data_IF_549146325669
#
_entry.id   IF_549146325669
#
_cell.length_a   1.000
_cell.length_b   1.000
_cell.length_c   1.000
_cell.angle_alpha   90.00
_cell.angle_beta   90.00
_cell.angle_gamma   90.00
#
_symmetry.space_group_name_H-M   'P 1'
#
loop_
_entity.id
_entity.type
_entity.pdbx_description
1 polymer ?
#
# COMPACT_ATOMS: atom_id res chain seq x y z
N UNK A 1 -10.88 17.35 15.20
CA UNK A 1 -11.51 17.26 14.05
C UNK A 1 -10.53 16.34 13.14
N UNK A 2 -11.11 16.04 12.19
CA UNK A 2 -10.43 15.13 10.58
C UNK A 2 -9.56 15.65 10.07
N UNK A 3 -9.94 16.93 9.65
CA UNK A 3 -8.81 17.51 8.54
C UNK A 3 -8.19 17.86 9.77
N UNK A 4 -7.74 18.13 10.72
CA UNK A 4 -6.32 17.94 11.91
C UNK A 4 -5.38 17.23 11.34
N UNK A 5 -6.31 16.03 11.60
CA UNK A 5 -5.24 14.30 11.30
C UNK A 5 -5.05 14.48 9.54
N UNK A 6 -5.88 14.84 8.96
CA UNK A 6 -5.24 14.83 7.16
C UNK A 6 -4.53 16.13 7.07
N UNK A 7 -4.26 16.85 7.96
CA UNK A 7 -2.77 18.15 7.51
C UNK A 7 -1.69 17.71 8.87
N UNK A 8 -1.99 16.81 9.80
CA UNK A 8 -0.87 16.26 10.15
C UNK A 8 -0.23 15.02 9.56
N UNK A 9 -0.56 14.46 8.40
CA UNK A 9 -0.38 13.28 7.90
C UNK A 9 0.42 13.80 6.78
N UNK A 10 -0.20 14.95 6.57
CA UNK A 10 0.69 15.48 5.15
C UNK A 10 2.01 16.49 5.48
N UNK A 11 1.74 16.65 7.25
CA UNK A 11 3.11 17.47 7.37
C UNK A 11 4.42 16.46 7.69
N UNK A 12 3.97 15.01 8.34
CA UNK A 12 5.21 14.21 8.41
C UNK A 12 6.06 13.95 7.67
N UNK A 13 7.23 13.91 8.12
CA UNK A 13 8.49 13.32 7.00
C UNK A 13 7.66 11.84 6.91
N UNK A 14 8.30 11.53 5.64
CA UNK A 14 7.75 9.98 5.04
C UNK A 14 8.28 9.16 5.98
N UNK A 15 9.89 8.91 6.90
CA UNK A 15 10.19 8.10 7.72
C UNK A 15 9.36 8.17 8.73
N UNK A 16 8.73 8.80 9.13
CA UNK A 16 7.32 8.69 10.04
C UNK A 16 5.75 8.62 10.09
N UNK A 17 5.55 8.56 8.55
CA UNK A 17 3.91 8.27 8.19
C UNK A 17 4.08 7.25 8.74
N UNK A 18 4.34 6.00 8.23
CA UNK A 18 3.76 4.61 8.75
C UNK A 18 3.07 4.89 10.09
N UNK A 19 4.17 5.21 11.25
CA UNK A 19 4.03 5.62 12.66
C UNK A 19 2.50 6.73 12.62
N UNK A 20 2.65 7.84 12.06
CA UNK A 20 1.46 8.55 11.73
C UNK A 20 -0.20 8.01 11.72
N UNK A 21 -0.02 7.31 10.59
CA UNK A 21 -1.07 6.66 10.03
C UNK A 21 -1.82 5.19 11.54
N UNK A 22 -0.96 4.74 12.29
CA UNK A 22 -1.14 4.31 13.15
C UNK A 22 -1.55 4.82 14.18
N UNK A 23 -1.20 6.03 14.35
CA UNK A 23 -1.81 7.11 15.81
C UNK A 23 -3.34 7.34 14.64
N UNK A 24 -3.39 7.58 13.97
CA UNK A 24 -4.52 7.77 13.34
C UNK A 24 -5.98 6.90 13.50
N UNK A 25 -5.44 5.73 12.51
CA UNK A 25 -5.51 4.04 13.49
C UNK A 25 -6.28 4.19 14.34
N UNK A 26 -5.58 4.65 15.51
CA UNK A 26 -5.59 3.94 16.69
C UNK A 26 -6.65 5.21 17.82
N UNK A 27 -7.06 6.27 16.81
CA UNK A 27 -8.05 7.40 17.13
C UNK A 27 -8.99 7.38 16.46
N UNK A 28 -9.31 5.86 15.87
CA UNK A 28 -10.53 5.55 15.15
C UNK A 28 -11.06 5.61 13.67
N UNK A 29 -9.85 6.30 12.75
CA UNK A 29 -9.65 6.82 11.75
C UNK A 29 -9.68 5.54 10.95
N UNK A 30 -10.39 5.67 9.47
CA UNK A 30 -10.37 4.64 8.89
C UNK A 30 -9.15 4.84 7.53
N UNK A 31 -9.00 4.04 6.42
CA UNK A 31 -7.98 4.52 5.80
C UNK A 31 -8.33 4.06 4.12
N UNK A 32 -8.58 4.74 3.54
CA UNK A 32 -8.96 4.11 2.12
C UNK A 32 -7.60 3.60 1.34
N UNK A 33 -7.83 2.55 0.21
CA UNK A 33 -6.59 2.12 -0.82
C UNK A 33 -6.75 3.15 -1.57
N UNK A 34 -5.17 3.49 -1.95
CA UNK A 34 -4.70 3.88 -3.25
C UNK A 34 -6.07 3.88 -4.43
N UNK A 35 -6.15 4.91 -4.57
CA UNK A 35 -7.54 4.85 -6.67
C UNK A 35 -7.09 6.33 -6.96
N UNK A 36 -6.62 6.11 -8.87
CA UNK A 36 -6.83 7.12 -9.46
C UNK A 36 -7.89 8.26 -9.63
N UNK A 37 -9.29 7.39 -9.20
CA UNK A 37 -10.17 8.28 -9.58
C UNK A 37 -10.51 9.52 -8.09
N UNK A 38 -9.77 8.73 -6.92
CA UNK A 38 -10.26 9.06 -5.44
C UNK A 38 -9.19 9.90 -4.97
N UNK A 39 -8.11 9.40 -5.30
CA UNK A 39 -6.73 10.22 -4.20
C UNK A 39 -6.32 11.51 -5.00
N UNK A 40 -6.20 12.39 -3.83
CA UNK A 40 -5.47 13.52 -4.21
C UNK A 40 -4.16 13.92 -4.04
N UNK A 41 -3.45 14.95 -3.81
CA UNK A 41 -2.49 14.99 -3.82
C UNK A 41 -1.79 15.34 -2.39
N UNK A 42 -3.03 15.57 -1.42
CA UNK A 42 -2.56 15.75 -0.23
C UNK A 42 -3.27 14.49 0.65
N UNK A 43 -3.47 14.17 1.46
CA UNK A 43 -4.64 13.29 2.59
C UNK A 43 -6.25 14.40 2.43
N UNK A 44 -7.02 13.79 2.61
CA UNK A 44 -8.16 14.29 2.18
C UNK A 44 -8.96 13.49 3.72
N UNK A 45 -10.13 14.08 3.71
CA UNK A 45 -11.09 13.01 4.78
C UNK A 45 -12.05 12.96 3.83
N UNK A 46 -13.16 12.03 3.76
CA UNK A 46 -13.97 11.46 2.85
C UNK A 46 -15.17 12.45 3.77
N UNK A 47 -16.36 12.07 3.45
CA UNK A 47 -17.66 12.75 3.44
C UNK A 47 -18.57 12.21 4.91
N UNK A 48 -17.75 10.83 5.12
CA UNK A 48 -18.23 10.10 6.78
C UNK A 48 -17.67 11.18 7.73
N UNK A 49 -16.34 12.06 7.57
CA UNK A 49 -15.68 12.38 8.33
C UNK A 49 -14.44 11.68 9.21
N UNK A 50 -14.54 10.73 8.85
CA UNK A 50 -13.31 9.50 9.41
C UNK A 50 -12.82 8.39 8.83
N UNK A 51 -12.98 8.93 7.10
CA UNK A 51 -11.99 7.97 6.91
C UNK A 51 -10.56 8.85 5.53
N UNK A 52 -9.96 8.77 5.86
CA UNK A 52 -8.45 9.11 5.16
C UNK A 52 -8.46 9.20 3.86
N UNK A 53 -8.60 9.55 2.95
CA UNK A 53 -7.89 8.95 1.95
C UNK A 53 -6.40 9.47 1.36
N UNK A 54 -5.98 8.45 1.32
CA UNK A 54 -4.86 8.90 1.07
C UNK A 54 -4.05 9.06 -0.49
N UNK A 55 -3.56 9.70 -0.46
CA UNK A 55 -3.11 10.58 -2.24
C UNK A 55 -1.78 9.73 -2.19
N UNK A 56 -1.99 10.32 -4.27
CA UNK A 56 -0.97 9.56 -4.73
C UNK A 56 0.33 10.33 -4.95
N UNK A 57 0.52 11.14 -4.09
CA UNK A 57 1.92 11.75 -3.33
C UNK A 57 2.89 10.24 -3.05
N UNK A 58 1.71 9.60 -1.99
CA UNK A 58 2.31 8.76 -1.23
C UNK A 58 2.94 7.43 -2.16
N UNK A 59 2.77 7.35 -3.28
CA UNK A 59 3.41 6.34 -4.12
C UNK A 59 4.95 6.50 -5.02
N UNK A 60 5.69 5.98 -3.90
CA UNK A 60 7.17 6.57 -4.50
C UNK A 60 7.68 6.10 -5.61
N UNK A 61 8.05 7.10 -6.40
CA UNK A 61 8.52 6.86 -7.87
C UNK A 61 7.10 7.60 -9.04
N UNK A 62 5.99 7.89 -8.37
CA UNK A 62 4.89 8.57 -9.33
C UNK A 62 5.61 9.48 -9.63
N UNK A 63 5.92 10.55 -10.46
CA UNK A 63 6.07 11.72 -10.56
C UNK A 63 4.97 12.80 -10.98
N UNK A 64 5.00 13.96 -10.17
CA UNK A 64 4.21 15.21 -9.92
C UNK A 64 3.27 15.72 -11.71
N UNK A 65 4.25 15.19 -12.97
CA UNK A 65 3.58 15.33 -13.94
C UNK A 65 2.82 14.39 -14.46
N UNK A 66 2.78 13.04 -14.14
CA UNK A 66 1.84 11.87 -13.83
C UNK A 66 0.49 12.03 -13.49
N UNK A 67 0.97 12.23 -11.83
CA UNK A 67 -0.16 13.12 -10.75
C UNK A 67 -0.85 14.01 -11.60
N UNK A 68 -0.65 14.97 -12.38
CA UNK A 68 -1.38 15.98 -12.98
C UNK A 68 -1.93 15.62 -14.04
N UNK A 69 -1.74 14.89 -14.90
CA UNK A 69 -2.43 14.17 -16.07
C UNK A 69 -3.96 13.18 -15.56
N UNK A 70 -3.45 13.05 -14.64
CA UNK A 70 -4.31 11.78 -13.86
C UNK A 70 -5.79 12.88 -13.46
N UNK A 71 -5.36 14.06 -12.29
CA UNK A 71 -5.86 14.66 -11.70
C UNK A 71 -6.45 15.61 -12.59
N UNK A 72 -6.12 15.72 -13.61
CA UNK A 72 -6.55 16.42 -14.71
C UNK A 72 -7.74 15.85 -15.50
N UNK A 73 -7.67 14.76 -15.82
CA UNK A 73 -8.43 14.44 -16.55
C UNK A 73 -9.65 12.97 -16.25
N UNK A 74 -9.39 12.70 -14.62
CA UNK A 74 -10.61 12.05 -13.92
C UNK A 74 -11.47 12.27 -14.18
N UNK A 75 -13.02 11.71 -13.91
CA UNK A 75 -12.47 10.54 -13.57
C UNK A 75 -12.49 9.48 -14.82
N UNK A 76 -11.67 8.06 -14.64
CA UNK A 76 -11.65 7.12 -15.55
C UNK A 76 -12.71 6.08 -15.50
N UNK A 77 -13.11 5.39 -15.70
CA UNK A 77 -14.54 4.35 -16.02
C UNK A 77 -13.44 2.98 -16.67
N UNK A 78 -12.57 3.05 -17.69
CA UNK A 78 -11.98 1.61 -18.41
C UNK A 78 -10.55 1.90 -18.31
N UNK A 79 -10.09 0.85 -18.36
CA UNK A 79 -8.38 1.31 -18.57
C UNK A 79 -7.86 1.79 -20.26
N UNK A 80 -9.50 1.31 -20.79
CA UNK A 80 -8.56 2.31 -22.29
C UNK A 80 -9.23 3.14 -22.75
N UNK A 81 -10.32 4.09 -21.80
CA UNK A 81 -10.54 5.54 -20.96
C UNK A 81 -8.85 6.32 -20.53
N UNK A 82 -8.58 5.64 -19.66
CA UNK A 82 -6.61 6.17 -19.12
C UNK A 82 -5.72 5.76 -19.85
N UNK A 83 -5.78 4.57 -20.57
CA UNK A 83 -4.34 4.37 -21.35
C UNK A 83 -4.67 5.26 -22.52
N UNK A 84 -5.65 5.49 -23.60
CA UNK A 84 -5.76 6.38 -24.94
C UNK A 84 -6.83 7.53 -24.87
N UNK A 85 -6.58 8.08 -23.45
CA UNK A 85 -7.67 9.25 -23.31
C UNK A 85 -6.41 10.75 -24.04
N UNK A 86 -7.14 11.66 -25.06
CA UNK A 86 -6.46 12.34 -25.93
C UNK A 86 -6.07 13.06 -24.69
N UNK A 87 -6.11 13.70 -23.74
CA UNK A 87 -5.48 14.96 -23.14
C UNK A 87 -4.36 14.13 -22.11
N UNK A 88 -4.38 13.08 -21.54
CA UNK A 88 -3.07 12.25 -21.61
C UNK A 88 -2.06 11.74 -22.24
N UNK A 89 -0.81 12.39 -21.88
CA UNK A 89 0.25 12.63 -22.96
C UNK A 89 1.01 11.09 -22.35
N UNK A 90 1.27 10.50 -23.44
CA UNK A 90 2.65 9.21 -23.50
C UNK A 90 3.53 9.39 -22.65
N UNK A 91 4.78 10.53 -23.14
CA UNK A 91 5.57 10.96 -22.19
C UNK A 91 5.34 11.43 -20.41
N UNK A 92 4.17 11.55 -20.71
CA UNK A 92 4.00 12.05 -18.78
C UNK A 92 3.53 10.33 -17.99
N UNK A 93 2.83 10.12 -18.71
CA UNK A 93 2.27 8.35 -18.22
C UNK A 93 2.86 7.66 -18.49
N UNK A 94 4.37 7.64 -18.28
CA UNK A 94 5.07 6.37 -18.76
C UNK A 94 4.95 5.27 -18.53
N UNK A 95 6.03 4.16 -19.18
CA UNK A 95 5.74 2.77 -18.08
C UNK A 95 6.17 2.96 -16.91
N UNK A 96 6.97 3.30 -16.31
CA UNK A 96 7.27 3.65 -14.73
C UNK A 96 6.33 3.87 -14.10
N UNK A 97 5.52 5.25 -14.43
CA UNK A 97 4.62 5.30 -13.94
C UNK A 97 3.30 4.81 -13.92
N UNK A 98 2.81 4.15 -15.05
CA UNK A 98 1.85 2.38 -15.07
C UNK A 98 2.57 1.43 -13.80
N UNK A 99 3.67 1.38 -13.95
CA UNK A 99 4.24 0.28 -13.20
C UNK A 99 4.00 0.44 -11.69
N UNK A 100 4.55 1.69 -11.41
CA UNK A 100 3.87 2.12 -9.78
C UNK A 100 2.54 2.25 -9.81
N UNK A 101 1.81 2.23 -10.19
CA UNK A 101 0.35 3.30 -9.93
C UNK A 101 -0.64 1.53 -10.44
N UNK A 102 0.22 0.28 -10.94
CA UNK A 102 -0.39 -0.96 -10.72
C UNK A 102 -0.14 -1.59 -9.71
N UNK A 103 0.86 -1.61 -9.59
CA UNK A 103 1.91 -2.37 -8.22
C UNK A 103 1.47 -1.80 -7.07
N UNK A 104 0.99 -0.78 -6.98
CA UNK A 104 0.40 -0.13 -5.32
C UNK A 104 -1.09 -0.95 -5.72
N UNK A 105 -1.76 -0.49 -6.54
CA UNK A 105 -3.04 -1.12 -5.99
C UNK A 105 -4.00 0.01 -6.93
N UNK A 106 -3.24 1.25 -7.18
CA UNK A 106 -4.08 2.43 -7.05
C UNK A 106 -5.14 2.54 -8.28
N UNK A 107 -4.81 1.47 -9.52
CA UNK A 107 -5.65 1.34 -10.62
C UNK A 107 -6.83 0.13 -10.32
N UNK A 108 -7.07 -0.89 -9.52
CA UNK A 108 -7.50 -1.73 -9.26
C UNK A 108 -8.95 -1.49 -9.73
N UNK A 109 -9.63 -0.34 -9.62
CA UNK A 109 -10.59 -0.14 -10.34
C UNK A 109 -11.11 -0.39 -11.48
N UNK A 110 -9.56 -0.06 -12.29
CA UNK A 110 -9.91 -0.15 -14.02
C UNK A 110 -9.70 -1.78 -14.42
N UNK A 111 -9.33 -2.51 -13.25
CA UNK A 111 -9.74 -3.82 -13.52
C UNK A 111 -10.49 -4.38 -13.74
N UNK A 112 -11.55 -4.86 -15.00
CA UNK A 112 -12.57 -5.60 -15.02
C UNK A 112 -12.16 -6.89 -15.49
N UNK A 113 -13.27 -7.53 -15.66
CA UNK A 113 -13.43 -9.48 -16.03
C UNK A 113 -12.47 -10.45 -16.87
N UNK A 114 -11.84 -9.13 -17.64
CA UNK A 114 -10.60 -9.30 -18.99
C UNK A 114 -9.60 -10.12 -18.12
N UNK A 115 -9.37 -9.37 -17.32
CA UNK A 115 -7.98 -9.39 -16.32
C UNK A 115 -8.26 -11.07 -15.23
N UNK A 116 -7.03 -11.55 -15.57
CA UNK A 116 -7.35 -12.85 -14.49
C UNK A 116 -7.08 -12.23 -13.20
N UNK A 117 -6.29 -11.62 -13.10
CA UNK A 117 -5.20 -11.13 -12.06
C UNK A 117 -5.00 -10.05 -11.59
N UNK A 118 -4.47 -9.40 -10.86
CA UNK A 118 -3.98 -8.17 -11.04
C UNK A 118 -1.65 -7.75 -11.72
N UNK A 119 -1.74 -9.16 -11.55
CA UNK A 119 -0.12 -9.60 -12.06
C UNK A 119 -0.08 -8.97 -13.66
N UNK A 120 -1.77 -10.13 -14.12
CA UNK A 120 -2.01 -9.72 -15.85
C UNK A 120 -2.20 -8.35 -16.24
N UNK A 121 -2.75 -7.73 -15.17
CA UNK A 121 -3.41 -6.79 -15.48
C UNK A 121 -2.05 -5.92 -15.61
N UNK A 122 -1.26 -5.56 -14.66
CA UNK A 122 0.32 -4.90 -14.68
C UNK A 122 1.11 -5.32 -16.13
N UNK A 123 1.11 -6.68 -16.07
CA UNK A 123 1.97 -7.09 -17.79
C UNK A 123 1.46 -6.70 -18.73
N UNK A 124 -0.60 -6.54 -19.07
CA UNK A 124 -0.80 -6.12 -19.88
C UNK A 124 -0.72 -4.26 -19.80
N UNK A 125 -0.34 -3.67 -19.24
CA UNK A 125 -0.61 -2.59 -19.01
C UNK A 125 0.46 -1.83 -19.14
N UNK A 126 1.50 -2.29 -17.61
CA UNK A 126 2.73 -1.69 -17.57
C UNK A 126 4.00 -2.37 -18.15
N UNK A 127 4.10 -3.51 -18.53
CA UNK A 127 5.22 -4.17 -18.49
C UNK A 127 5.42 -4.04 -20.22
N UNK A 128 3.99 -4.45 -20.93
CA UNK A 128 3.91 -4.64 -22.34
C UNK A 128 2.78 -2.94 -22.57
N UNK A 129 3.21 -2.17 -22.62
CA UNK A 129 2.55 -0.80 -22.42
C UNK A 129 1.50 -0.61 -23.96
N UNK A 130 0.48 -0.94 -24.13
CA UNK A 130 0.04 -0.63 -25.31
C UNK A 130 -0.24 0.72 -25.76
N UNK A 131 -0.04 0.67 -27.26
CA UNK A 131 -0.13 2.09 -27.94
C UNK A 131 -1.48 2.48 -28.23
N UNK A 132 -2.68 0.95 -28.69
CA UNK A 132 -4.24 1.41 -29.38
C UNK A 132 -4.36 0.15 -29.01
N UNK A 133 -6.15 -0.03 -28.60
CA UNK A 133 -6.66 -0.75 -27.94
C UNK A 133 -6.42 -2.12 -28.68
N UNK A 134 -5.67 -2.68 -30.14
CA UNK A 134 -5.82 -3.85 -30.66
C UNK A 134 -4.36 -4.20 -29.78
N UNK A 135 -3.62 -3.69 -29.38
CA UNK A 135 -2.46 -3.78 -28.34
C UNK A 135 -2.86 -4.38 -27.17
N UNK A 136 -3.54 -3.92 -26.61
CA UNK A 136 -4.23 -4.06 -25.70
C UNK A 136 -5.10 -5.44 -25.55
N UNK A 137 -5.52 -5.74 -26.28
CA UNK A 137 -6.59 -6.65 -26.40
C UNK A 137 -5.18 -8.01 -26.65
N UNK A 138 -4.40 -7.73 -27.62
CA UNK A 138 -3.39 -8.88 -27.79
C UNK A 138 -2.48 -9.05 -26.71
N UNK A 139 -2.35 -8.25 -25.56
CA UNK A 139 -1.45 -8.26 -24.57
C UNK A 139 -2.47 -8.61 -23.15
N UNK A 140 -3.62 -9.23 -23.36
CA UNK A 140 -4.36 -9.76 -22.45
C UNK A 140 -4.58 -11.40 -22.50
N UNK A 141 -4.51 -11.67 -24.50
CA UNK A 141 -4.42 -13.18 -24.80
C UNK A 141 -2.98 -13.12 -24.21
N UNK A 142 -1.84 -12.69 -24.83
CA UNK A 142 -0.22 -13.12 -24.80
C UNK A 142 -0.04 -13.17 -22.85
N UNK A 143 -0.64 -12.90 -21.81
CA UNK A 143 -0.33 -12.87 -20.28
C UNK A 143 -1.48 -13.72 -19.57
N UNK A 144 -2.68 -14.20 -20.02
CA UNK A 144 -3.64 -14.85 -19.73
C UNK A 144 -3.20 -15.61 -18.40
N UNK A 145 -2.08 -16.16 -18.22
CA UNK A 145 -1.46 -17.30 -17.84
C UNK A 145 -1.21 -16.90 -16.51
N UNK A 146 -1.11 -15.38 -16.37
CA UNK A 146 -0.17 -14.76 -15.16
C UNK A 146 -1.02 -14.86 -14.38
N UNK A 147 -2.16 -14.49 -14.02
CA UNK A 147 -3.06 -14.40 -12.66
C UNK A 147 -2.56 -13.02 -12.00
N UNK A 148 -2.76 -13.32 -10.75
CA UNK A 148 -2.45 -12.41 -9.32
C UNK A 148 -0.68 -12.42 -9.06
N UNK A 149 -0.15 -11.75 -8.36
CA UNK A 149 0.66 -11.69 -7.57
C UNK A 149 0.76 -12.51 -6.27
N UNK A 150 1.92 -13.03 -5.90
CA UNK A 150 1.71 -13.90 -4.86
C UNK A 150 1.68 -12.69 -3.21
N UNK A 151 0.93 -13.66 -2.42
CA UNK A 151 0.83 -12.44 -1.56
C UNK A 151 2.02 -11.97 -0.96
N UNK A 152 3.65 -12.31 -0.75
CA UNK A 152 5.00 -11.45 -0.79
C UNK A 152 5.23 -10.80 -1.65
N UNK A 153 4.93 -11.13 -2.85
CA UNK A 153 4.78 -9.64 -3.93
C UNK A 153 4.28 -8.43 -3.55
N UNK A 154 3.00 -9.06 -3.36
CA UNK A 154 2.22 -7.77 -2.86
C UNK A 154 2.29 -6.68 -1.61
N UNK A 155 2.91 -7.91 -0.43
CA UNK A 155 3.16 -7.64 0.58
C UNK A 155 4.54 -6.26 0.70
N UNK A 156 5.55 -6.90 -0.55
CA UNK A 156 6.60 -6.22 -1.07
C UNK A 156 6.22 -4.83 -1.75
N UNK A 157 5.78 -4.47 -2.52
CA UNK A 157 5.71 -3.98 -3.34
C UNK A 157 4.63 -2.89 -2.15
N UNK A 158 3.46 -2.71 -2.25
CA UNK A 158 3.16 -2.07 -1.34
C UNK A 158 3.52 -1.08 -0.11
N UNK A 159 4.72 -2.58 0.56
CA UNK A 159 5.71 -1.62 2.04
C UNK A 159 6.73 -0.84 0.73
N UNK A 160 6.83 -0.98 -0.42
CA UNK A 160 8.46 -0.46 -0.88
C UNK A 160 7.67 0.53 -1.59
N UNK A 161 6.52 0.63 -2.26
CA UNK A 161 5.71 1.87 -2.90
C UNK A 161 5.46 2.69 -1.76
N UNK A 162 3.98 2.62 -1.19
CA UNK A 162 3.49 3.63 -0.18
C UNK A 162 4.22 3.39 1.27
N UNK A 163 5.27 3.14 1.76
CA UNK A 163 5.42 3.07 3.08
C UNK A 163 4.82 2.25 4.17
N UNK A 164 3.84 1.80 3.54
CA UNK A 164 2.92 1.09 4.59
C UNK A 164 2.54 -0.88 4.49
N UNK A 165 3.10 -1.18 5.62
CA UNK A 165 2.99 -2.42 5.82
C UNK A 165 1.41 -2.85 5.58
N UNK A 166 0.68 -3.82 4.57
CA UNK A 166 -0.28 -4.49 4.71
C UNK A 166 -0.73 -5.37 5.26
N UNK A 167 -0.60 -4.91 6.88
CA UNK A 167 -1.47 -5.78 7.74
C UNK A 167 -2.35 -7.33 7.20
N UNK A 168 -3.65 -6.61 6.86
CA UNK A 168 -4.42 -7.25 6.15
C UNK A 168 -4.43 -8.45 5.31
N UNK A 169 -3.26 -8.29 4.73
CA UNK A 169 -2.54 -9.45 4.08
C UNK A 169 -1.93 -10.50 4.76
N UNK A 170 -1.50 -10.42 5.78
CA UNK A 170 -0.63 -11.19 6.53
C UNK A 170 -1.60 -11.98 7.12
N UNK A 171 -2.49 -11.24 8.15
CA UNK A 171 -3.60 -11.45 8.98
C UNK A 171 -4.86 -11.89 7.98
N UNK A 172 -5.42 -12.76 8.18
CA UNK A 172 -7.11 -12.94 7.98
C UNK A 172 -7.91 -12.38 9.17
N UNK A 173 -8.95 -12.00 8.88
CA UNK A 173 -9.86 -11.73 10.01
C UNK A 173 -10.27 -12.16 10.94
N UNK A 174 -10.19 -13.71 10.61
CA UNK A 174 -10.71 -14.81 11.84
C UNK A 174 -9.19 -14.72 12.50
N UNK A 175 -8.25 -14.95 12.41
CA UNK A 175 -6.96 -15.16 13.32
C UNK A 175 -6.93 -14.13 14.22
N UNK A 176 -7.07 -12.60 14.04
CA UNK A 176 -7.37 -11.42 14.69
C UNK A 176 -8.00 -11.47 15.78
N UNK A 177 -9.36 -12.14 15.08
CA UNK A 177 -10.39 -12.33 15.87
C UNK A 177 -10.41 -13.49 17.18
N UNK A 178 -9.81 -14.44 16.68
CA UNK A 178 -9.27 -15.59 17.52
C UNK A 178 -7.96 -15.33 18.55
N UNK A 179 -7.24 -14.25 18.39
CA UNK A 179 -6.17 -13.69 19.12
C UNK A 179 -6.94 -12.68 20.14
N UNK A 180 -7.96 -11.97 19.76
CA UNK A 180 -8.67 -10.71 21.08
C UNK A 180 -9.39 -11.87 21.50
N UNK A 181 -10.28 -12.94 21.26
CA UNK A 181 -11.18 -13.57 22.00
C UNK A 181 -10.61 -14.43 23.14
N UNK A 182 -9.02 -15.19 22.81
CA UNK A 182 -8.09 -15.24 23.81
C UNK A 182 -7.50 -14.56 24.58
N UNK A 183 -7.64 -13.30 24.15
CA UNK A 183 -7.02 -12.23 25.31
C UNK A 183 -5.58 -11.94 25.43
N UNK A 184 -4.80 -12.25 23.85
CA UNK A 184 -3.99 -12.49 23.94
C UNK A 184 -3.18 -10.81 23.17
N UNK A 185 -3.14 -9.83 23.75
CA UNK A 185 -3.08 -8.50 23.46
C UNK A 185 -1.87 -8.30 22.07
N UNK A 186 -2.35 -7.45 21.48
CA UNK A 186 -1.25 -6.60 20.13
C UNK A 186 0.16 -6.00 20.89
N UNK A 187 1.13 -6.48 20.67
CA UNK A 187 2.53 -5.74 21.21
C UNK A 187 2.88 -3.72 21.63
N UNK A 188 1.31 -3.28 20.91
CA UNK A 188 1.69 -2.04 21.64
C UNK A 188 0.82 -1.68 23.09
N UNK A 189 -0.01 -2.64 23.24
CA UNK A 189 -0.76 -2.79 24.55
C UNK A 189 0.39 -3.57 25.39
N UNK A 190 1.85 -3.76 25.21
CA UNK A 190 2.39 -4.25 26.76
C UNK A 190 2.75 -3.75 27.43
N UNK A 191 2.19 -4.06 28.87
CA UNK A 191 2.28 -2.75 29.85
C UNK A 191 3.03 -3.83 31.20
N UNK A 192 4.58 -4.84 30.81
CA UNK A 192 5.21 -5.76 31.32
C UNK A 192 4.72 -6.65 32.15
N UNK A 193 3.16 -6.27 32.39
CA UNK A 193 2.81 -7.56 33.31
C UNK A 193 2.21 -8.78 32.48
N UNK A 194 2.00 -8.15 31.41
CA UNK A 194 1.42 -9.71 30.13
C UNK A 194 2.62 -10.74 29.95
N UNK A 195 1.85 -11.80 29.38
CA UNK A 195 3.01 -13.05 29.34
C UNK A 195 3.01 -13.43 28.05
N UNK A 196 1.84 -12.76 27.36
CA UNK A 196 1.89 -13.36 26.06
C UNK A 196 1.59 -11.90 25.20
N UNK A 197 1.69 -11.54 24.00
CA UNK A 197 1.59 -10.52 23.03
C UNK A 197 1.61 -11.06 21.63
N UNK A 198 1.03 -10.77 20.46
CA UNK A 198 1.42 -11.13 19.18
C UNK A 198 1.50 -10.09 19.13
N UNK A 199 2.25 -10.38 17.27
CA UNK A 199 3.00 -8.98 16.61
C UNK A 199 3.43 -10.31 15.01
N UNK A 200 3.39 -9.01 14.20
CA UNK A 200 4.06 -9.17 12.90
C UNK A 200 5.54 -9.31 12.67
N UNK A 201 6.36 -10.20 12.64
CA UNK A 201 7.70 -9.70 12.12
C UNK A 201 8.19 -9.20 10.83
N UNK A 202 8.43 -7.81 10.52
CA UNK A 202 8.81 -7.34 9.50
C UNK A 202 10.61 -7.59 8.78
N UNK A 203 11.42 -7.41 9.96
CA UNK A 203 12.90 -7.26 9.36
C UNK A 203 13.36 -8.24 10.75
N UNK A 204 14.34 -8.99 10.17
CA UNK A 204 15.33 -9.83 11.18
C UNK A 204 16.70 -9.02 11.30
N UNK A 205 17.57 -8.69 11.92
CA UNK A 205 18.83 -8.01 12.17
C UNK A 205 19.78 -8.86 12.85
N UNK A 206 20.88 -9.55 12.46
CA UNK A 206 21.91 -10.22 13.46
C UNK A 206 22.80 -9.02 13.62
N UNK A 207 23.25 -8.70 15.38
CA UNK A 207 23.71 -7.89 15.76
C UNK A 207 25.10 -8.27 16.23
N UNK A 208 26.00 -7.68 16.36
CA UNK A 208 26.90 -8.11 17.61
C UNK A 208 27.52 -7.74 18.43
N UNK A 209 27.80 -7.81 19.90
CA UNK A 209 28.07 -6.79 21.18
C UNK A 209 29.05 -6.63 20.72
N UNK A 210 30.12 -5.72 21.64
CA UNK A 210 31.19 -5.65 22.16
C UNK A 210 32.28 -6.62 22.30
N UNK A 211 31.65 -7.78 22.69
CA UNK A 211 31.95 -9.14 22.77
C UNK A 211 32.23 -10.45 21.92
N UNK A 212 31.56 -9.70 20.98
CA UNK A 212 31.56 -10.58 19.56
C UNK A 212 30.44 -11.68 19.85
N UNK A 213 29.31 -11.75 21.12
CA UNK A 213 28.20 -12.18 21.30
C UNK A 213 27.38 -11.98 20.20
N UNK A 214 27.00 -12.80 19.15
CA UNK A 214 25.16 -12.61 18.51
C UNK A 214 23.89 -12.20 18.94
N UNK A 215 23.23 -11.15 18.61
CA UNK A 215 22.01 -11.14 18.75
C UNK A 215 21.03 -10.75 17.77
N UNK A 216 19.72 -11.15 18.28
CA UNK A 216 19.07 -10.93 17.02
C UNK A 216 17.96 -9.44 17.42
N UNK A 217 17.58 -8.76 16.22
CA UNK A 217 16.96 -7.32 16.55
C UNK A 217 16.35 -7.58 15.56
N UNK A 218 14.48 -7.85 16.16
CA UNK A 218 13.37 -7.92 15.54
C UNK A 218 12.29 -6.84 15.26
N UNK A 219 12.36 -6.19 14.26
CA UNK A 219 11.40 -5.12 13.81
C UNK A 219 10.18 -5.91 13.53
N UNK A 220 8.94 -5.22 14.55
CA UNK A 220 7.82 -5.76 14.53
C UNK A 220 6.70 -5.04 14.43
N UNK A 221 5.61 -5.43 14.04
CA UNK A 221 4.41 -4.32 13.72
C UNK A 221 2.80 -5.14 14.04
N UNK A 222 2.06 -4.53 14.61
CA UNK A 222 0.71 -4.67 15.11
C UNK A 222 -0.37 -3.95 14.12
N UNK A 223 -1.71 -4.76 13.91
CA UNK A 223 -2.81 -3.77 14.12
C UNK A 223 -3.17 -2.67 13.93
N UNK A 224 -2.64 -2.13 15.00
CA UNK A 224 -2.24 -0.48 15.05
C UNK A 224 -0.93 0.14 14.23
N UNK A 225 -0.18 -0.41 13.83
CA UNK A 225 0.53 0.10 12.80
C UNK A 225 1.54 0.58 13.84
N UNK A 226 1.94 0.29 14.76
CA UNK A 226 3.09 0.44 15.79
C UNK A 226 4.01 -0.46 15.63
N UNK A 227 4.87 0.47 15.65
CA UNK A 227 6.58 -0.33 14.80
C UNK A 227 7.33 -0.59 16.31
N UNK A 228 7.35 -1.60 16.41
CA UNK A 228 8.64 -2.02 17.72
C UNK A 228 9.63 -2.46 17.58
N UNK A 229 10.52 -2.45 18.45
CA UNK A 229 11.91 -3.58 18.44
C UNK A 229 12.50 -4.27 19.00
N UNK A 230 12.32 -5.56 19.33
CA UNK A 230 12.72 -6.59 20.02
C UNK A 230 14.21 -6.98 19.79
N UNK A 231 14.65 -7.16 21.16
CA UNK A 231 15.88 -7.67 21.05
C UNK A 231 16.26 -9.01 21.81
N UNK A 232 16.40 -9.92 21.40
CA UNK A 232 16.41 -11.48 21.71
C UNK A 232 17.67 -11.91 21.78
N UNK A 233 18.60 -12.02 22.70
CA UNK A 233 19.29 -12.46 23.37
C UNK A 233 19.79 -14.09 24.01
N UNK A 234 20.59 -14.58 23.01
CA UNK A 234 21.12 -16.19 23.07
C UNK A 234 21.81 -16.66 24.28
#
# INVERSE_FOLDING_TARGET
PAEWMAAFLDKEPERKKEKAIGIAKSLGFKTEPLNINTSGKVWEISDDGKTLIQPLTSIKGLGDSAMDQILMNRPFNTIEEFLFHKEVTYSKLNKKALDVLCRSGAMKSLQDDRFTGAKHFWSCVAVDRPRKEANLLDNIETYADEGDFSTEERIQYLTDLTGMFPINLVMKGDTLSQLVDNGIPAISEYDKKLQMVWFITRKVTIKKTKNDKSYYVLEVIDDNNVITTIRCWG
#
